data_IF_507820773042
#
_entry.id   IF_507820773042
#
_cell.length_a   1.000
_cell.length_b   1.000
_cell.length_c   1.000
_cell.angle_alpha   90.00
_cell.angle_beta   90.00
_cell.angle_gamma   90.00
#
_symmetry.space_group_name_H-M   'P 1'
#
loop_
_entity.id
_entity.type
_entity.pdbx_description
1 polymer ?
#
# COMPACT_ATOMS: atom_id res chain seq x y z
N UNK A 1 -19.27 -4.40 12.03
CA UNK A 1 -17.98 -4.02 11.47
C UNK A 1 -17.06 -3.04 12.03
N UNK A 2 -15.28 -3.48 11.72
CA UNK A 2 -14.68 -2.00 12.38
C UNK A 2 -14.70 -1.33 10.55
N UNK A 3 -14.79 0.13 11.78
CA UNK A 3 -14.90 1.23 11.14
C UNK A 3 -13.55 1.11 9.86
N UNK A 4 -13.44 1.28 8.62
CA UNK A 4 -12.69 1.23 7.94
C UNK A 4 -11.63 2.35 7.95
N UNK A 5 -11.34 3.23 8.38
CA UNK A 5 -10.72 4.49 8.78
C UNK A 5 -9.79 4.37 9.98
N UNK A 6 -10.39 2.84 11.01
CA UNK A 6 -9.62 2.82 11.78
C UNK A 6 -8.46 2.27 12.30
N UNK A 7 -8.10 1.56 10.72
CA UNK A 7 -7.17 0.44 10.15
C UNK A 7 -6.06 1.18 9.58
N UNK A 8 -6.18 2.06 9.01
CA UNK A 8 -5.11 3.64 8.09
C UNK A 8 -4.45 4.06 8.98
N UNK A 9 -3.06 3.89 8.69
CA UNK A 9 -1.70 4.42 9.15
C UNK A 9 -0.94 5.42 8.43
N UNK A 10 -0.47 6.34 8.98
CA UNK A 10 -0.12 7.58 8.28
C UNK A 10 1.46 6.35 6.97
N UNK A 11 2.25 5.33 7.88
CA UNK A 11 2.82 4.37 7.26
C UNK A 11 2.26 3.51 5.89
N UNK A 12 0.77 3.45 5.93
CA UNK A 12 0.28 3.00 5.12
C UNK A 12 0.04 3.82 3.86
N UNK A 13 -0.47 4.76 4.58
CA UNK A 13 -0.28 5.75 3.40
C UNK A 13 0.41 6.48 2.50
N UNK A 14 1.90 6.48 3.12
CA UNK A 14 3.03 6.61 2.87
C UNK A 14 3.35 5.62 1.73
N UNK A 15 3.07 4.30 1.73
CA UNK A 15 3.25 2.59 1.35
C UNK A 15 2.63 2.89 -0.24
N UNK A 16 1.26 3.29 0.11
CA UNK A 16 0.05 3.78 -0.97
C UNK A 16 0.51 4.42 -1.58
N UNK A 17 0.93 5.31 -1.38
CA UNK A 17 1.39 6.90 -2.41
C UNK A 17 2.73 6.59 -2.92
N UNK A 18 3.31 6.09 -2.27
CA UNK A 18 4.84 6.02 -2.89
C UNK A 18 4.80 4.96 -3.65
N UNK A 19 4.28 3.75 -4.20
CA UNK A 19 3.78 2.94 -4.63
C UNK A 19 3.00 3.17 -6.02
N UNK A 20 1.79 4.35 -6.07
CA UNK A 20 0.85 4.26 -7.12
C UNK A 20 1.16 5.63 -7.97
N UNK A 21 1.95 6.69 -7.30
CA UNK A 21 2.88 8.00 -8.10
C UNK A 21 3.88 7.75 -8.52
N UNK A 22 4.18 7.05 -8.97
CA UNK A 22 5.83 6.79 -9.21
C UNK A 22 6.92 6.94 -8.52
N UNK A 23 6.72 7.30 -7.19
CA UNK A 23 8.06 7.39 -6.48
C UNK A 23 9.13 6.17 -6.47
N UNK A 24 8.56 4.79 -5.84
CA UNK A 24 8.86 3.84 -6.24
C UNK A 24 9.50 3.50 -7.55
N UNK A 25 9.09 3.95 -8.16
CA UNK A 25 8.98 3.41 -9.84
C UNK A 25 10.79 4.27 -10.02
N UNK A 26 11.16 5.51 -9.65
CA UNK A 26 11.57 6.09 -10.22
C UNK A 26 12.85 5.55 -9.46
N UNK A 27 12.83 5.07 -7.84
CA UNK A 27 13.93 4.73 -7.06
C UNK A 27 14.58 3.29 -7.90
N UNK A 28 13.72 2.48 -8.21
CA UNK A 28 14.04 1.28 -9.38
C UNK A 28 14.55 1.56 -11.10
N UNK A 29 15.02 3.02 -10.83
CA UNK A 29 15.09 3.34 -12.68
C UNK A 29 14.00 3.43 -13.50
N UNK A 30 12.90 3.09 -12.95
CA UNK A 30 11.72 2.71 -14.09
C UNK A 30 11.77 1.23 -14.41
N UNK A 31 12.32 0.12 -14.29
CA UNK A 31 12.22 -0.92 -14.16
C UNK A 31 10.78 -1.55 -13.96
N UNK A 32 10.70 -0.95 -12.42
CA UNK A 32 9.54 -1.27 -11.72
C UNK A 32 8.65 -0.46 -12.37
N UNK A 33 7.00 -0.72 -13.22
CA UNK A 33 6.37 0.43 -13.44
C UNK A 33 5.80 1.28 -12.03
N UNK A 34 4.93 2.45 -11.99
CA UNK A 34 4.61 2.87 -10.77
C UNK A 34 3.00 1.95 -11.01
N UNK A 35 2.90 1.40 -9.86
CA UNK A 35 2.28 0.04 -9.39
C UNK A 35 0.36 0.41 -9.38
N UNK A 36 -0.56 -0.10 -10.47
CA UNK A 36 -1.70 0.22 -9.52
C UNK A 36 -2.23 -0.03 -7.98
N UNK A 37 -3.64 0.52 -7.78
CA UNK A 37 -3.84 0.15 -6.42
C UNK A 37 -3.75 -1.08 -5.77
N UNK A 38 -4.61 -1.95 -6.81
CA UNK A 38 -4.55 -3.52 -6.68
C UNK A 38 -3.15 -3.85 -6.43
N UNK A 39 -2.40 -3.63 -7.24
CA UNK A 39 -0.69 -4.06 -6.97
C UNK A 39 -0.25 -3.57 -5.43
N UNK A 40 -0.43 -2.28 -5.12
CA UNK A 40 0.14 -1.65 -3.93
C UNK A 40 -0.76 -2.04 -2.70
N UNK A 41 -2.04 -2.61 -2.87
CA UNK A 41 -3.15 -2.88 -1.93
C UNK A 41 -2.38 -4.57 -1.76
N UNK A 42 -2.28 -4.83 -2.65
CA UNK A 42 -1.19 -6.83 -2.93
C UNK A 42 0.11 -6.93 -1.49
N UNK A 43 0.65 -5.54 -2.36
CA UNK A 43 1.84 -5.31 -1.42
C UNK A 43 2.05 -4.91 -0.01
N UNK A 44 1.09 -4.42 0.58
CA UNK A 44 0.74 -4.06 1.87
C UNK A 44 -0.15 -4.77 2.40
N UNK A 45 -0.76 -5.50 2.11
CA UNK A 45 -1.51 -6.72 2.54
C UNK A 45 -0.81 -7.95 2.99
N UNK A 46 0.03 -8.42 1.68
CA UNK A 46 1.23 -8.75 2.67
C UNK A 46 1.91 -8.60 3.65
N UNK A 47 2.84 -7.52 3.54
CA UNK A 47 3.43 -6.97 4.36
C UNK A 47 2.96 -6.76 5.87
N UNK A 48 1.60 -6.34 5.77
CA UNK A 48 0.64 -6.43 7.49
C UNK A 48 0.70 -7.73 7.46
N UNK A 49 0.41 -9.05 6.99
CA UNK A 49 0.72 -10.43 7.43
C UNK A 49 2.17 -10.65 8.28
N UNK A 50 2.98 -10.29 7.32
CA UNK A 50 4.63 -10.46 7.73
C UNK A 50 4.71 -9.94 8.84
N UNK A 51 4.38 -8.67 9.40
CA UNK A 51 4.48 -7.74 10.22
C UNK A 51 4.06 -8.11 11.44
N UNK A 52 2.62 -8.82 11.21
CA UNK A 52 1.46 -9.17 12.51
C UNK A 52 0.82 -7.14 12.84
N UNK A 53 1.06 -6.92 11.86
CA UNK A 53 0.85 -5.31 12.03
C UNK A 53 -0.56 -4.79 11.25
N UNK A 54 -1.95 -4.94 11.57
CA UNK A 54 -3.19 -4.93 11.11
C UNK A 54 -2.96 -3.63 10.34
N UNK A 55 -2.34 -2.66 10.15
CA UNK A 55 -2.07 -1.35 9.90
C UNK A 55 -1.12 -0.90 9.15
N UNK A 56 -0.05 -1.93 9.27
CA UNK A 56 1.24 -1.33 9.20
C UNK A 56 1.87 0.03 9.94
N UNK A 57 1.52 0.11 11.24
CA UNK A 57 2.03 1.05 12.29
C UNK A 57 3.51 0.79 12.52
N UNK A 58 3.78 -0.76 12.63
CA UNK A 58 5.35 -1.40 12.85
C UNK A 58 5.16 -1.83 11.81
N UNK A 59 6.73 -1.47 11.50
CA UNK A 59 7.64 -2.19 9.67
C UNK A 59 8.62 -3.12 10.11
N UNK A 60 9.33 -2.32 11.44
CA UNK A 60 10.67 -2.97 12.05
C UNK A 60 10.30 -4.10 12.61
N UNK A 61 9.71 -5.31 12.24
CA UNK A 61 9.54 -6.28 13.45
C UNK A 61 10.60 -7.50 13.24
N UNK A 62 10.65 -7.73 13.82
CA UNK A 62 11.60 -9.03 14.25
C UNK A 62 10.73 -10.21 14.06
N UNK A 63 11.08 -11.46 12.83
CA UNK A 63 9.81 -12.63 13.21
C UNK A 63 10.23 -13.52 14.87
N UNK A 64 9.03 -13.41 15.00
CA UNK A 64 9.01 -14.10 16.71
C UNK A 64 9.39 -15.34 16.83
N UNK A 65 8.87 -16.31 16.04
CA UNK A 65 9.25 -17.40 16.36
C UNK A 65 11.25 -17.78 15.98
N UNK A 66 11.10 -17.77 15.11
CA UNK A 66 12.93 -18.03 14.68
C UNK A 66 13.37 -16.70 14.22
N UNK A 67 13.47 -15.22 14.63
CA UNK A 67 13.90 -14.61 14.59
C UNK A 67 14.69 -14.19 13.69
N UNK A 68 14.76 -14.93 12.37
CA UNK A 68 15.03 -14.68 10.91
C UNK A 68 15.28 -13.75 10.05
N UNK A 69 13.62 -13.39 10.36
CA UNK A 69 13.04 -12.62 9.59
C UNK A 69 13.23 -10.89 10.08
N UNK A 70 13.20 -10.01 9.17
CA UNK A 70 13.35 -8.74 10.10
C UNK A 70 12.48 -7.69 8.42
N UNK A 71 12.01 -6.24 8.64
CA UNK A 71 11.41 -5.37 8.14
C UNK A 71 9.77 -5.70 7.56
N UNK A 72 9.65 -5.45 6.85
CA UNK A 72 7.81 -5.05 6.08
C UNK A 72 8.06 -6.65 5.14
N UNK A 73 9.21 -6.91 4.63
CA UNK A 73 9.39 -7.62 3.51
C UNK A 73 10.05 -8.85 4.06
N UNK A 74 9.95 -8.51 5.51
CA UNK A 74 10.78 -10.32 6.37
C UNK A 74 11.88 -11.07 6.21
N UNK A 75 13.26 -9.88 5.38
CA UNK A 75 14.77 -10.11 5.23
C UNK A 75 15.48 -11.36 5.95
N UNK A 76 15.36 -12.16 5.51
CA UNK A 76 16.33 -13.56 6.09
C UNK A 76 17.87 -13.63 5.39
N UNK A 77 18.64 -14.51 6.38
CA UNK A 77 19.94 -14.39 5.87
C UNK A 77 20.98 -13.59 5.31
N UNK A 78 21.77 -13.43 4.18
CA UNK A 78 22.42 -12.39 3.42
C UNK A 78 21.68 -11.16 3.31
N UNK A 79 20.37 -11.10 2.97
CA UNK A 79 19.14 -10.19 2.88
C UNK A 79 19.00 -9.07 3.81
N UNK A 80 18.71 -10.24 5.25
CA UNK A 80 18.65 -9.34 6.53
C UNK A 80 19.84 -8.96 7.10
N UNK A 81 21.01 -9.46 7.12
CA UNK A 81 22.25 -8.66 7.20
C UNK A 81 22.51 -7.32 6.71
N UNK A 82 21.99 -6.99 5.15
CA UNK A 82 22.26 -6.30 4.34
C UNK A 82 21.32 -5.19 4.83
N UNK A 83 19.95 -5.73 5.40
CA UNK A 83 19.05 -4.95 5.76
C UNK A 83 19.59 -4.36 7.28
N UNK A 84 20.27 -5.13 8.04
CA UNK A 84 20.20 -4.87 9.24
C UNK A 84 21.33 -3.81 9.36
N UNK A 85 22.35 -3.91 8.35
CA UNK A 85 23.62 -2.41 8.17
C UNK A 85 22.76 -1.36 7.65
N UNK A 86 22.16 -1.56 6.66
CA UNK A 86 20.82 -0.08 6.16
C UNK A 86 20.31 0.41 7.08
N UNK A 87 19.86 -0.05 8.43
CA UNK A 87 19.34 0.37 9.17
C UNK A 87 18.31 1.28 9.14
N UNK A 88 16.97 0.69 7.76
CA UNK A 88 15.94 1.60 7.42
C UNK A 88 15.04 1.58 8.90
N UNK A 89 14.68 1.03 9.97
CA UNK A 89 14.00 1.10 11.37
C UNK A 89 12.49 0.89 10.88
N UNK A 90 11.45 1.76 11.77
CA UNK A 90 10.54 1.65 11.42
C UNK A 90 9.89 2.42 10.55
N UNK A 91 10.60 3.13 9.24
CA UNK A 91 10.33 4.04 8.47
C UNK A 91 10.13 3.38 7.21
N UNK A 92 8.77 3.42 7.07
CA UNK A 92 7.92 3.26 5.47
C UNK A 92 9.14 2.84 4.59
N UNK A 93 8.76 4.54 4.17
CA UNK A 93 9.93 5.37 3.51
C UNK A 93 11.22 4.75 3.13
N UNK A 94 11.97 4.53 4.24
CA UNK A 94 13.33 4.13 4.17
C UNK A 94 13.43 2.67 3.39
N UNK A 95 12.21 2.03 4.27
CA UNK A 95 12.00 0.73 4.08
C UNK A 95 11.97 0.20 2.68
N UNK A 96 11.06 0.89 1.88
CA UNK A 96 10.51 0.77 0.07
C UNK A 96 12.28 1.61 -0.67
N UNK A 97 12.95 2.61 0.07
CA UNK A 97 14.47 2.73 -0.84
C UNK A 97 15.16 1.77 -0.39
N UNK A 98 15.21 1.20 0.99
CA UNK A 98 16.03 -0.38 0.58
C UNK A 98 15.49 -1.85 -0.32
N UNK A 99 14.47 -1.37 -0.06
CA UNK A 99 13.71 -2.54 -1.50
C UNK A 99 14.29 -2.28 -2.91
N UNK A 100 13.72 -0.57 -2.96
CA UNK A 100 14.54 -0.09 -4.38
C UNK A 100 16.05 -0.26 -4.52
N UNK A 101 16.86 -0.30 -3.46
CA UNK A 101 18.17 -0.45 -3.92
C UNK A 101 18.33 -2.07 -3.75
N UNK A 102 18.31 -2.77 -2.97
CA UNK A 102 18.25 -3.96 -3.92
C UNK A 102 18.02 -4.33 -4.98
N UNK A 103 16.83 -3.87 -5.24
CA UNK A 103 15.88 -4.09 -6.57
C UNK A 103 17.45 -4.09 -7.77
N UNK A 104 18.26 -2.58 -7.84
CA UNK A 104 18.95 -1.79 -8.47
C UNK A 104 20.52 -2.73 -8.06
N UNK A 105 20.75 -3.49 -7.19
CA UNK A 105 21.79 -4.09 -7.19
C UNK A 105 22.85 -3.45 -6.15
N UNK A 106 22.42 -2.12 -5.72
CA UNK A 106 22.85 -1.01 -5.30
C UNK A 106 23.11 -2.06 -3.58
N UNK A 107 22.40 -2.89 -3.40
CA UNK A 107 23.12 -3.57 -2.13
C UNK A 107 23.27 -5.26 -2.33
N UNK A 108 23.98 -5.32 -3.27
CA UNK A 108 24.12 -7.12 -3.47
C UNK A 108 25.21 -7.36 -2.08
N UNK A 109 24.16 -8.56 -0.86
CA UNK A 109 24.69 -8.68 -0.12
C UNK A 109 26.08 -9.71 -0.30
N UNK A 110 26.11 -10.47 -1.98
CA UNK A 110 27.24 -11.51 -1.76
C UNK A 110 27.64 -11.55 -3.29
N UNK A 111 27.51 -10.64 -4.26
CA UNK A 111 27.39 -10.96 -5.49
C UNK A 111 26.76 -11.75 -6.09
N UNK A 112 25.68 -12.44 -5.50
CA UNK A 112 24.63 -13.37 -6.72
C UNK A 112 23.19 -12.59 -6.45
N UNK A 113 22.90 -12.61 -7.65
CA UNK A 113 22.04 -11.21 -8.05
C UNK A 113 20.43 -12.24 -7.44
N UNK A 114 19.88 -10.75 -6.83
CA UNK A 114 18.46 -11.27 -6.50
C UNK A 114 17.84 -11.14 -7.58
N UNK A 115 18.42 -11.56 -8.37
CA UNK A 115 17.23 -10.88 -9.73
C UNK A 115 16.28 -11.67 -9.59
N UNK A 116 15.96 -12.95 -9.46
CA UNK A 116 15.01 -13.37 -9.44
C UNK A 116 13.66 -12.97 -8.34
N UNK A 117 14.08 -12.61 -6.79
CA UNK A 117 13.17 -11.85 -5.91
C UNK A 117 12.69 -10.71 -6.72
N UNK A 118 13.48 -9.69 -6.98
CA UNK A 118 12.94 -8.76 -7.05
C UNK A 118 12.56 -8.38 -8.91
N UNK A 119 12.80 -9.42 -9.92
CA UNK A 119 12.05 -9.37 -11.33
C UNK A 119 10.58 -9.51 -10.92
N UNK A 120 10.32 -10.20 -10.05
CA UNK A 120 8.73 -10.59 -9.46
C UNK A 120 8.22 -9.36 -9.21
N UNK A 121 8.30 -8.23 -9.03
CA UNK A 121 7.75 -6.89 -8.68
C UNK A 121 7.40 -6.04 -10.16
N UNK A 122 7.89 -6.52 -11.66
CA UNK A 122 7.84 -6.01 -12.59
C UNK A 122 6.39 -6.83 -13.34
N UNK A 123 6.05 -8.04 -12.64
CA UNK A 123 5.48 -8.42 -13.36
C UNK A 123 3.76 -9.00 -12.71
N UNK A 124 3.46 -8.30 -11.46
CA UNK A 124 2.50 -8.19 -10.90
C UNK A 124 1.41 -8.49 -11.66
N UNK A 125 0.14 -9.08 -11.09
CA UNK A 125 -0.89 -8.68 -11.85
C UNK A 125 -1.70 -6.93 -11.65
N UNK A 126 -2.04 -6.51 -12.70
CA UNK A 126 -2.31 -5.21 -12.47
C UNK A 126 -3.91 -4.86 -11.76
N UNK A 127 -4.97 -5.65 -12.17
CA UNK A 127 -6.36 -5.64 -12.30
C UNK A 127 -7.17 -6.39 -11.10
N UNK A 128 -6.08 -7.38 -10.53
CA UNK A 128 -6.43 -8.02 -9.57
C UNK A 128 -5.59 -8.07 -8.60
N UNK A 129 -6.32 -7.78 -7.37
CA UNK A 129 -5.85 -7.61 -5.87
C UNK A 129 -5.50 -9.13 -5.62
N UNK A 130 -6.22 -10.23 -5.71
CA UNK A 130 -6.03 -11.56 -4.90
C UNK A 130 -4.80 -12.59 -6.21
N UNK A 131 -4.65 -12.34 -7.52
CA UNK A 131 -4.02 -12.38 -8.23
C UNK A 131 -2.40 -12.00 -8.17
N UNK A 132 -2.68 -10.36 -7.72
CA UNK A 132 -1.17 -9.78 -7.55
C UNK A 132 -0.66 -10.13 -5.92
N UNK A 133 -1.53 -10.22 -5.05
CA UNK A 133 -1.12 -11.28 -3.60
C UNK A 133 -0.86 -12.22 -3.38
N UNK A 134 -1.20 -13.62 -4.61
CA UNK A 134 -1.17 -14.49 -5.00
C UNK A 134 0.56 -14.82 -5.60
N UNK A 135 0.92 -13.94 -6.32
CA UNK A 135 1.75 -13.54 -7.31
C UNK A 135 3.11 -13.17 -6.05
N UNK A 136 2.83 -12.15 -5.34
CA UNK A 136 3.57 -11.62 -4.58
C UNK A 136 4.13 -12.94 -3.26
N UNK A 137 3.31 -13.40 -3.03
CA UNK A 137 3.37 -14.37 -1.69
C UNK A 137 4.73 -15.36 -2.60
N UNK A 138 4.00 -16.22 -3.98
CA UNK A 138 4.97 -17.01 -3.92
C UNK A 138 6.53 -16.70 -4.54
N UNK A 139 6.28 -15.08 -5.23
CA UNK A 139 7.81 -14.88 -5.96
C UNK A 139 8.24 -13.77 -5.32
N UNK A 140 7.67 -12.83 -4.33
CA UNK A 140 8.44 -12.50 -3.70
C UNK A 140 8.90 -12.65 -1.71
N UNK A 141 7.78 -12.96 -0.99
CA UNK A 141 7.86 -13.01 0.07
C UNK A 141 8.56 -14.48 0.15
N UNK A 142 7.77 -15.34 -0.38
CA UNK A 142 8.08 -17.05 -0.59
C UNK A 142 8.05 -17.95 1.10
N UNK A 143 7.40 -18.12 1.79
CA UNK A 143 7.36 -17.99 2.85
C UNK A 143 7.61 -19.50 2.65
N UNK A 144 8.01 -20.26 3.63
CA UNK A 144 8.11 -21.75 3.78
C UNK A 144 6.74 -22.91 3.83
N UNK A 145 5.57 -22.02 3.99
CA UNK A 145 4.28 -22.62 3.27
C UNK A 145 3.32 -21.43 3.32
N UNK A 146 3.64 -21.00 1.68
CA UNK A 146 2.27 -20.18 1.54
C UNK A 146 0.94 -20.46 1.54
N UNK A 147 0.58 -21.54 1.88
CA UNK A 147 -1.04 -21.86 1.88
C UNK A 147 -1.22 -21.59 2.87
N UNK A 148 -0.89 -21.69 4.58
CA UNK A 148 -0.87 -21.37 5.40
C UNK A 148 -1.25 -20.10 5.70
N UNK A 149 -1.11 -19.28 5.13
CA UNK A 149 -1.43 -17.49 5.14
C UNK A 149 -1.88 -16.89 4.47
N UNK A 150 -2.50 -17.69 2.96
CA UNK A 150 -2.81 -17.76 1.44
C UNK A 150 -4.08 -16.14 1.99
N UNK A 151 -5.25 -16.99 2.61
CA UNK A 151 -6.24 -16.12 3.07
C UNK A 151 -6.21 -15.06 3.07
N UNK A 152 -5.52 -15.21 4.62
CA UNK A 152 -5.42 -14.07 4.86
C UNK A 152 -4.61 -12.46 4.50
N UNK A 153 -3.32 -13.30 3.96
CA UNK A 153 -2.76 -11.96 3.18
C UNK A 153 -3.96 -11.50 1.67
N UNK A 154 -5.12 -12.21 1.40
CA UNK A 154 -5.65 -11.77 0.25
C UNK A 154 -7.26 -10.82 1.23
N UNK A 155 -7.35 -11.32 2.80
CA UNK A 155 -8.07 -10.04 3.32
C UNK A 155 -7.28 -9.06 3.52
N UNK A 156 -6.58 -9.06 3.96
CA UNK A 156 -5.28 -7.72 3.86
C UNK A 156 -5.54 -6.95 3.01
N UNK A 157 -5.13 -7.30 1.59
CA UNK A 157 -4.92 -6.49 0.47
C UNK A 157 -6.61 -5.85 0.06
N UNK A 158 -7.25 -7.14 -0.28
CA UNK A 158 -9.32 -6.75 -0.24
C UNK A 158 -9.19 -5.57 0.88
N UNK A 159 -9.21 -5.21 2.15
CA UNK A 159 -9.41 -4.33 3.26
C UNK A 159 -8.33 -2.96 2.51
N UNK A 160 -6.98 -3.49 2.44
CA UNK A 160 -6.50 -1.93 2.01
C UNK A 160 -6.41 -1.62 0.81
N UNK A 161 -7.15 -2.01 -0.56
CA UNK A 161 -8.13 -2.21 -1.63
C UNK A 161 -9.33 -0.82 -1.32
N UNK A 162 -10.33 -1.48 -0.58
CA UNK A 162 -11.39 -1.25 -0.04
C UNK A 162 -11.49 0.66 0.76
N UNK A 163 -10.24 0.40 1.11
CA UNK A 163 -10.14 1.82 2.30
C UNK A 163 -9.86 2.61 0.83
N UNK A 164 -9.16 2.38 0.27
CA UNK A 164 -8.16 3.71 -0.61
C UNK A 164 -8.93 3.38 -2.20
N UNK A 165 -9.78 2.86 -2.49
CA UNK A 165 -10.90 3.01 -3.71
C UNK A 165 -12.39 4.44 -3.02
N UNK A 166 -12.24 3.79 -1.47
CA UNK A 166 -13.27 4.91 -1.07
C UNK A 166 -12.28 5.89 -1.28
N UNK A 167 -11.31 6.47 -0.61
CA UNK A 167 -10.29 7.85 -0.78
C UNK A 167 -10.81 8.13 -1.97
N UNK A 168 -10.83 7.66 -3.44
CA UNK A 168 -10.39 8.16 -4.72
C UNK A 168 -11.31 8.23 -5.10
N UNK A 169 -12.85 8.35 -4.69
CA UNK A 169 -14.36 8.09 -4.80
C UNK A 169 -14.49 9.47 -5.23
N UNK A 170 -14.57 10.46 -5.88
CA UNK A 170 -15.38 11.64 -6.44
C UNK A 170 -16.22 11.94 -5.03
N UNK A 171 -16.03 13.04 -4.14
CA UNK A 171 -17.20 13.34 -3.29
C UNK A 171 -18.22 13.76 -4.16
N UNK A 172 -19.34 12.75 -4.06
CA UNK A 172 -20.96 13.40 -4.62
C UNK A 172 -21.03 14.72 -4.38
N UNK A 173 -21.22 15.66 -5.20
CA UNK A 173 -21.29 17.36 -5.23
C UNK A 173 -22.46 16.97 -4.48
N UNK A 174 -22.64 17.64 -3.01
CA UNK A 174 -23.34 17.74 -2.29
C UNK A 174 -24.14 18.12 -2.75
N UNK A 175 -25.52 17.89 -3.37
CA UNK A 175 -26.62 19.08 -3.93
C UNK A 175 -26.86 20.11 -3.56
N UNK A 176 -26.43 21.37 -3.70
CA UNK A 176 -26.05 22.39 -3.12
C UNK A 176 -27.68 22.39 -3.17
N UNK A 177 -28.63 22.56 -1.95
CA UNK A 177 -29.84 23.12 -2.29
C UNK A 177 -29.62 24.42 -2.28
N UNK A 178 -30.71 24.44 -3.71
CA UNK A 178 -30.95 26.05 -4.46
C UNK A 178 -31.42 26.40 -3.20
N UNK A 179 -31.27 27.67 -2.60
CA UNK A 179 -31.99 28.40 -1.65
C UNK A 179 -33.38 28.67 -1.85
N UNK A 180 -34.55 28.55 -1.39
CA UNK A 180 -36.03 28.11 -1.87
C UNK A 180 -36.45 30.07 -1.70
N UNK A 181 -36.42 30.09 -2.78
CA UNK A 181 -36.45 31.69 -3.35
C UNK A 181 -37.33 32.33 -1.97
N UNK A 182 -36.84 33.21 -1.14
CA UNK A 182 -37.49 33.62 0.03
C UNK A 182 -38.58 34.37 -0.55
N UNK A 183 -39.99 33.80 0.65
CA UNK A 183 -40.84 34.15 0.50
C UNK A 183 -41.18 35.23 0.64
N UNK A 184 -40.36 36.37 1.02
CA UNK A 184 -40.58 37.70 0.27
C UNK A 184 -40.61 38.45 -0.78
N UNK A 185 -40.43 37.37 -1.77
CA UNK A 185 -40.30 37.89 -3.06
C UNK A 185 -41.80 38.44 -3.70
N UNK A 186 -42.59 37.08 -2.93
CA UNK A 186 -44.19 36.91 -3.52
C UNK A 186 -45.02 38.02 -2.42
N UNK A 187 -44.59 38.78 -1.50
CA UNK A 187 -45.47 40.03 -1.19
C UNK A 187 -45.21 41.49 -2.03
N UNK A 188 -44.35 41.25 -2.43
CA UNK A 188 -44.05 42.64 -3.02
C UNK A 188 -45.05 42.69 -4.90
N UNK A 189 -45.08 41.23 -4.93
CA UNK A 189 -46.26 41.67 -6.57
C UNK A 189 -47.37 41.71 -6.26
N UNK A 190 -48.04 42.06 -5.09
CA UNK A 190 -49.49 42.03 -4.67
C UNK A 190 -50.00 43.53 -4.27
N UNK A 191 -48.70 44.35 -3.64
CA UNK A 191 -48.97 45.83 -3.71
C UNK A 191 -48.86 46.44 -5.00
N UNK A 192 -49.08 46.48 -5.87
CA UNK A 192 -48.64 46.97 -7.15
C UNK A 192 -48.68 49.16 -7.11
N UNK A 193 -47.62 48.79 -6.54
CA UNK A 193 -46.90 50.28 -6.75
C UNK A 193 -46.00 50.60 -8.39
N UNK A 194 -47.08 50.68 -9.19
CA UNK A 194 -46.83 51.33 -10.47
C UNK A 194 -45.78 52.79 -10.17
N UNK A 195 -44.77 52.93 -10.64
CA UNK A 195 -44.08 54.01 -11.67
C UNK A 195 -42.98 54.22 -12.48
#
# INVERSE_FOLDING_TARGET
>A
MADPMKIRSQQMDTAIRMLTDGTFSKMTNRKVPAFSLEQAAALVGNAMHETGSPNLSKTDVVEIDSGAGRGMMQYTGERRAAYDRANPGNDIRRQLEYAAKEYTGKYDPGGRSLVGYTRSLETIPRRDVVAATNHLLKNYFRPADPNASRQERINNAKQVLKIYQQLTKPKSKVAQDKPKPNALTSILKIFGVAK
#
